data_IF_817080296245
#
_entry.id   IF_817080296245
#
_cell.length_a   1.000
_cell.length_b   1.000
_cell.length_c   1.000
_cell.angle_alpha   90.00
_cell.angle_beta   90.00
_cell.angle_gamma   90.00
#
_symmetry.space_group_name_H-M   'P 1'
#
loop_
_entity.id
_entity.type
_entity.pdbx_description
1 polymer ?
#
# COMPACT_ATOMS: atom_id res chain seq x y z
N UNK A 1 -4.46 2.80 -2.96
CA UNK A 1 -4.77 1.36 -2.44
C UNK A 1 -6.91 1.20 -2.33
N UNK A 2 -7.62 1.52 -1.20
CA UNK A 2 -8.93 1.54 -1.13
C UNK A 2 -9.74 2.20 -2.19
N UNK A 3 -9.68 3.62 -1.94
CA UNK A 3 -10.16 4.34 -3.21
C UNK A 3 -10.23 3.80 -4.68
N UNK A 4 -8.92 3.46 -5.34
CA UNK A 4 -8.57 3.00 -6.45
C UNK A 4 -9.39 1.70 -6.64
N UNK A 5 -9.42 0.71 -6.06
CA UNK A 5 -9.95 -0.02 -5.81
C UNK A 5 -11.60 -0.46 -5.70
N UNK A 6 -12.12 0.96 -5.03
CA UNK A 6 -13.50 1.04 -4.68
C UNK A 6 -14.03 1.82 -6.33
N UNK A 7 -12.94 2.52 -6.95
CA UNK A 7 -13.25 3.13 -8.16
C UNK A 7 -12.57 2.15 -9.85
N UNK A 8 -12.41 0.77 -9.11
CA UNK A 8 -12.46 -0.40 -9.93
C UNK A 8 -11.24 -0.68 -10.77
N UNK A 9 -10.36 0.06 -10.41
CA UNK A 9 -8.89 -0.25 -10.79
C UNK A 9 -8.38 -1.35 -10.63
N UNK A 10 -7.61 -1.83 -11.72
CA UNK A 10 -6.76 -3.10 -11.60
C UNK A 10 -5.62 -3.05 -10.22
N UNK A 11 -5.48 -4.48 -9.85
CA UNK A 11 -4.71 -4.58 -9.28
C UNK A 11 -3.46 -4.34 -9.26
N UNK A 12 -3.10 -4.30 -10.41
CA UNK A 12 -1.58 -4.31 -10.58
C UNK A 12 -0.73 -2.49 -10.78
N UNK A 13 -2.63 -1.79 -11.21
CA UNK A 13 -2.00 -0.79 -11.24
C UNK A 13 -2.20 -0.41 -9.85
N UNK A 14 -2.61 -0.35 -9.00
CA UNK A 14 -3.29 -0.36 -7.39
C UNK A 14 -1.42 -0.43 -7.21
N UNK A 15 -0.76 -2.10 -7.13
CA UNK A 15 0.46 -2.35 -6.92
C UNK A 15 1.42 -0.80 -7.24
N UNK A 16 1.51 -0.84 -8.76
CA UNK A 16 2.50 0.30 -9.29
C UNK A 16 2.32 1.53 -8.86
N UNK A 17 0.47 2.36 -8.22
CA UNK A 17 0.72 3.26 -8.23
C UNK A 17 1.62 3.64 -6.25
N UNK A 18 0.96 2.24 -5.69
CA UNK A 18 2.13 1.99 -4.08
C UNK A 18 3.18 2.26 -4.39
N UNK A 19 4.08 1.08 -5.11
CA UNK A 19 5.46 1.19 -5.78
C UNK A 19 6.62 2.25 -6.01
N UNK A 20 5.25 3.30 -6.55
CA UNK A 20 5.95 5.39 -6.58
C UNK A 20 6.33 5.30 -5.21
N UNK A 21 6.11 4.92 -4.16
CA UNK A 21 6.40 5.41 -2.32
C UNK A 21 7.68 4.71 -2.81
N UNK A 22 8.49 3.76 -2.96
CA UNK A 22 9.08 3.03 -2.72
C UNK A 22 10.33 3.77 -3.81
N UNK A 23 10.20 4.09 -5.08
CA UNK A 23 10.85 5.20 -5.37
C UNK A 23 11.32 6.60 -5.07
N UNK A 24 10.21 7.28 -4.74
CA UNK A 24 9.83 8.63 -3.73
C UNK A 24 11.16 8.22 -2.56
N UNK A 25 11.26 7.07 -2.05
CA UNK A 25 12.10 7.05 -0.88
C UNK A 25 13.33 6.67 -0.85
N UNK A 26 13.64 6.43 -1.94
CA UNK A 26 15.34 5.79 -2.27
C UNK A 26 16.09 6.79 -1.76
N UNK A 27 16.44 7.68 -1.76
CA UNK A 27 17.01 9.09 -0.97
C UNK A 27 16.90 8.60 0.10
N UNK A 28 15.64 9.05 0.69
CA UNK A 28 15.89 9.45 2.00
C UNK A 28 16.00 7.93 2.68
N UNK A 29 15.64 6.73 2.18
CA UNK A 29 16.15 5.57 3.01
C UNK A 29 17.31 4.92 3.02
N UNK A 30 18.64 5.61 1.83
CA UNK A 30 20.27 5.93 1.82
C UNK A 30 20.26 6.79 2.63
N UNK A 31 20.06 7.63 3.18
CA UNK A 31 20.62 8.49 3.62
C UNK A 31 20.25 7.96 5.40
N UNK A 32 18.91 7.10 5.94
CA UNK A 32 18.62 6.43 7.12
C UNK A 32 19.58 5.90 7.61
N UNK A 33 20.03 5.25 6.43
CA UNK A 33 20.87 3.43 6.92
C UNK A 33 22.40 4.22 6.72
N UNK A 34 22.71 5.27 6.16
CA UNK A 34 23.67 6.02 6.74
C UNK A 34 23.90 6.26 8.04
N UNK A 35 23.19 6.75 8.62
CA UNK A 35 23.02 7.32 10.21
C UNK A 35 22.82 5.58 10.89
N UNK A 36 22.18 4.46 10.60
CA UNK A 36 22.35 3.40 11.16
C UNK A 36 23.78 2.90 11.39
N UNK A 37 24.03 2.77 10.01
CA UNK A 37 25.47 2.34 10.18
C UNK A 37 26.62 3.04 10.89
N UNK A 38 26.30 4.46 11.79
CA UNK A 38 27.18 4.91 12.78
C UNK A 38 26.89 4.29 13.88
N UNK A 39 25.65 3.57 14.12
CA UNK A 39 25.27 3.22 15.66
C UNK A 39 25.55 1.51 15.44
N UNK A 40 25.13 1.00 14.56
CA UNK A 40 25.71 -0.51 14.69
C UNK A 40 26.40 -1.03 13.23
N UNK A 41 27.12 -2.42 13.34
CA UNK A 41 27.64 -3.15 12.13
C UNK A 41 27.26 -4.26 12.08
N UNK A 42 25.94 -5.04 13.29
CA UNK A 42 25.36 -5.90 13.12
C UNK A 42 24.80 -5.90 11.86
N UNK A 43 24.92 -7.05 10.73
CA UNK A 43 23.80 -6.81 9.83
C UNK A 43 22.43 -7.57 9.75
N UNK A 44 22.33 -8.15 11.08
CA UNK A 44 21.11 -8.57 11.04
C UNK A 44 20.15 -7.47 11.73
N UNK A 45 20.61 -6.92 12.39
CA UNK A 45 19.88 -5.49 12.92
C UNK A 45 19.60 -4.77 12.13
N UNK A 46 20.95 -4.22 11.01
CA UNK A 46 21.15 -3.12 9.66
C UNK A 46 19.47 -3.81 8.98
N UNK A 47 19.24 -4.97 8.46
CA UNK A 47 18.50 -5.61 7.72
C UNK A 47 16.83 -5.41 8.41
N UNK A 48 17.09 -5.69 9.57
CA UNK A 48 15.78 -5.65 9.90
C UNK A 48 15.00 -4.42 10.18
N UNK A 49 15.98 -2.61 10.37
CA UNK A 49 15.96 -1.78 10.67
C UNK A 49 15.37 -0.96 9.24
N UNK A 50 16.27 -1.64 8.07
CA UNK A 50 15.88 -1.49 6.74
C UNK A 50 14.31 -1.93 6.54
N UNK A 51 13.89 -3.06 6.82
CA UNK A 51 12.65 -3.30 6.30
C UNK A 51 11.80 -2.97 6.65
N UNK A 52 11.95 -2.39 8.45
CA UNK A 52 10.72 -1.22 8.84
C UNK A 52 10.87 0.58 8.22
N UNK A 53 11.54 0.38 6.99
CA UNK A 53 11.53 1.42 6.00
C UNK A 53 11.23 1.68 4.59
N UNK A 54 11.15 0.57 4.19
CA UNK A 54 11.65 0.08 3.09
C UNK A 54 9.77 0.06 2.86
N UNK A 55 9.61 -0.09 1.49
CA UNK A 55 8.43 0.01 0.69
C UNK A 55 8.69 -1.62 -0.21
N UNK A 56 7.55 -2.29 0.02
CA UNK A 56 7.93 -3.57 -0.44
C UNK A 56 6.06 -4.01 -1.39
N UNK A 57 6.66 -4.36 -2.78
CA UNK A 57 5.25 -4.86 -2.99
C UNK A 57 4.11 -6.13 -2.25
N UNK A 58 4.92 -6.78 -1.96
CA UNK A 58 4.29 -8.06 -0.76
C UNK A 58 3.29 -7.41 0.25
N UNK A 59 3.75 -6.25 0.68
CA UNK A 59 2.56 -5.66 1.83
C UNK A 59 1.68 -5.37 1.24
N UNK A 60 1.62 -5.01 0.41
CA UNK A 60 0.40 -4.27 -0.24
C UNK A 60 -0.50 -5.39 -1.32
N UNK A 61 0.38 -6.54 -1.97
CA UNK A 61 -0.54 -7.63 -2.29
C UNK A 61 -0.96 -8.50 -0.95
N UNK A 62 -0.28 -8.48 -0.34
CA UNK A 62 -1.00 -9.11 1.27
C UNK A 62 -2.24 -8.95 1.55
N UNK A 63 -1.83 -7.58 1.45
CA UNK A 63 -3.36 -6.50 2.26
C UNK A 63 -4.41 -6.52 1.13
N UNK A 64 -4.64 -6.85 -0.30
CA UNK A 64 -5.00 -7.05 -1.35
C UNK A 64 -5.79 -8.48 -1.47
N UNK A 65 -4.72 -9.39 -1.22
CA UNK A 65 -5.46 -10.94 -1.34
C UNK A 65 -5.91 -11.26 0.21
N UNK A 66 -5.81 -10.71 0.99
CA UNK A 66 -6.56 -10.52 2.30
C UNK A 66 -7.82 -10.27 2.51
N UNK A 67 -8.02 -8.88 1.80
CA UNK A 67 -9.53 -8.25 1.46
C UNK A 67 -10.16 -9.58 0.79
N UNK A 68 -9.70 -9.84 -0.37
CA UNK A 68 -10.23 -10.62 -1.31
C UNK A 68 -10.46 -11.88 -1.23
N UNK A 69 -9.56 -12.65 0.02
CA UNK A 69 -10.02 -13.87 0.06
C UNK A 69 -11.14 -14.10 1.58
N UNK A 70 -11.28 -12.75 2.07
CA UNK A 70 -12.67 -12.91 3.08
C UNK A 70 -13.25 -12.04 3.04
N UNK A 71 -13.55 -11.11 1.85
CA UNK A 71 -14.83 -10.04 1.47
C UNK A 71 -14.69 -10.44 0.19
N UNK A 72 -14.60 -10.66 -0.88
CA UNK A 72 -14.55 -11.33 -2.07
C UNK A 72 -14.49 -10.00 -3.02
N UNK A 73 -13.76 -8.89 -2.34
CA UNK A 73 -13.47 -7.71 -3.46
C UNK A 73 -13.23 -6.15 -2.35
N UNK A 74 -12.71 -5.43 -2.93
CA UNK A 74 -12.22 -4.33 -2.43
C UNK A 74 -13.63 -3.19 -1.74
N UNK A 75 -14.23 -3.66 -2.98
CA UNK A 75 -15.78 -2.99 -2.56
C UNK A 75 -16.98 -3.62 -1.47
N UNK A 76 -16.60 -4.95 -1.12
CA UNK A 76 -17.58 -5.45 -0.68
C UNK A 76 -16.78 -5.32 1.13
N UNK A 77 -15.35 -5.35 0.89
CA UNK A 77 -14.98 -4.76 2.99
C UNK A 77 -14.84 -3.56 2.69
N UNK A 78 -14.77 -2.57 1.98
CA UNK A 78 -15.76 -1.14 2.50
C UNK A 78 -16.91 -1.24 2.83
N UNK A 79 -17.61 -1.63 1.90
CA UNK A 79 -19.25 -1.64 2.31
C UNK A 79 -19.15 -2.05 3.50
N UNK A 80 -18.70 -3.28 3.69
CA UNK A 80 -18.96 -4.16 5.17
C UNK A 80 -18.14 -3.80 6.35
N UNK A 81 -17.30 -3.36 5.87
CA UNK A 81 -16.06 -2.97 7.46
C UNK A 81 -16.16 -1.57 7.65
N UNK A 82 -16.17 -0.82 6.63
CA UNK A 82 -15.77 0.57 6.86
C UNK A 82 -17.26 1.39 6.32
N UNK A 83 -18.39 0.70 6.14
CA UNK A 83 -19.60 1.43 6.63
C UNK A 83 -19.79 2.15 4.88
N UNK A 84 -18.80 2.26 3.84
CA UNK A 84 -19.51 2.81 2.68
C UNK A 84 -20.48 2.56 2.09
N UNK A 85 -21.42 2.95 1.90
CA UNK A 85 -22.66 2.60 0.86
C UNK A 85 -22.17 2.65 -0.70
N UNK A 86 -22.89 2.24 -1.44
CA UNK A 86 -22.97 1.75 -2.65
C UNK A 86 -23.16 3.02 -3.34
N UNK A 87 -24.09 4.06 -2.89
CA UNK A 87 -24.07 5.53 -3.24
C UNK A 87 -23.38 6.22 -3.15
N UNK A 88 -22.63 6.37 -1.73
CA UNK A 88 -21.34 7.12 -1.91
C UNK A 88 -19.92 6.54 -2.80
N UNK A 89 -20.06 5.27 -3.10
CA UNK A 89 -19.18 4.35 -3.95
C UNK A 89 -19.40 5.28 -6.05
N UNK A 90 -20.91 5.48 -5.62
CA UNK A 90 -21.09 5.84 -7.03
C UNK A 90 -20.80 7.54 -7.21
N UNK A 91 -20.52 8.18 -6.21
CA UNK A 91 -20.63 9.62 -6.40
C UNK A 91 -18.93 9.74 -6.28
N UNK A 92 -18.09 8.24 -5.44
CA UNK A 92 -16.65 8.75 -5.91
C UNK A 92 -16.11 8.39 -7.20
N UNK A 93 -17.03 7.37 -7.95
CA UNK A 93 -16.65 7.55 -9.35
C UNK A 93 -17.50 7.99 -9.94
N UNK A 94 -17.97 9.41 -10.08
CA UNK A 94 -18.56 10.38 -10.51
C UNK A 94 -17.64 11.49 -10.32
N UNK A 95 -16.97 11.65 -9.03
CA UNK A 95 -16.14 12.55 -8.53
C UNK A 95 -14.48 12.69 -9.36
N UNK A 96 -13.80 11.00 -9.57
CA UNK A 96 -12.68 10.79 -9.99
C UNK A 96 -13.01 10.25 -10.89
N UNK A 97 -13.95 9.76 -11.95
CA UNK A 97 -13.49 8.68 -13.26
C UNK A 97 -14.17 10.17 -14.42
N UNK A 98 -13.31 10.27 -15.70
CA UNK A 98 -13.96 11.08 -16.32
C UNK A 98 -14.61 9.94 -17.49
#
# INVERSE_FOLDING_TARGET
>A
MLLLGVLGVDKNQIIDDYMLTHINRLERNRQKMAIYRQLTQDQEVLNYLYSLIDTKPEFIEMSIDTIEQKYGSIQRYTEQQLGISKAEILQLQADYLE
#
